data_IF_411392718184
#
_entry.id   IF_411392718184
#
_cell.length_a   1.000
_cell.length_b   1.000
_cell.length_c   1.000
_cell.angle_alpha   90.00
_cell.angle_beta   90.00
_cell.angle_gamma   90.00
#
_symmetry.space_group_name_H-M   'P 1'
#
loop_
_entity.id
_entity.type
_entity.pdbx_description
1 polymer ?
#
# COMPACT_ATOMS: atom_id res chain seq x y z
N UNK A 1 11.14 18.86 22.78
CA UNK A 1 12.21 16.89 22.44
C UNK A 1 13.35 17.32 23.30
N UNK A 2 13.81 16.53 24.45
CA UNK A 2 14.94 16.99 25.02
C UNK A 2 16.08 17.11 24.74
N UNK A 3 16.99 17.71 25.60
CA UNK A 3 18.36 17.73 24.85
C UNK A 3 19.16 16.76 24.97
N UNK A 4 18.89 15.45 25.88
CA UNK A 4 19.44 14.34 25.90
C UNK A 4 19.03 13.50 24.71
N UNK A 5 17.57 13.38 24.41
CA UNK A 5 17.40 12.49 23.21
C UNK A 5 18.00 13.09 21.90
N UNK A 6 17.82 14.02 21.69
CA UNK A 6 18.75 15.14 20.20
C UNK A 6 20.43 14.54 20.51
N UNK A 7 21.21 14.64 21.56
CA UNK A 7 22.16 14.41 21.50
C UNK A 7 22.72 12.69 21.33
N UNK A 8 21.70 12.04 22.07
CA UNK A 8 21.56 10.67 21.82
C UNK A 8 21.61 10.10 20.26
N UNK A 9 20.79 10.85 19.51
CA UNK A 9 19.73 10.98 17.66
C UNK A 9 21.21 11.35 16.91
N UNK A 10 22.00 11.93 17.45
CA UNK A 10 23.16 12.78 17.17
C UNK A 10 24.48 11.61 16.57
N UNK A 11 24.69 11.10 18.34
CA UNK A 11 25.65 10.62 18.12
C UNK A 11 25.22 9.10 17.74
N UNK A 12 23.98 8.63 17.29
CA UNK A 12 23.50 7.46 16.91
C UNK A 12 24.18 7.62 15.54
N UNK A 13 23.68 8.78 14.85
CA UNK A 13 23.81 9.38 13.34
C UNK A 13 25.21 9.27 13.23
N UNK A 14 26.15 9.84 14.21
CA UNK A 14 27.86 9.81 14.21
C UNK A 14 28.61 8.73 13.39
N UNK A 15 28.12 7.71 13.56
CA UNK A 15 28.76 6.44 13.38
C UNK A 15 27.71 5.60 11.93
N UNK A 16 28.51 5.90 11.35
CA UNK A 16 27.98 5.10 9.91
C UNK A 16 27.15 3.71 9.71
N UNK A 17 27.89 2.84 10.43
CA UNK A 17 27.25 1.35 11.03
C UNK A 17 25.58 1.23 11.37
N UNK A 18 25.74 2.16 12.03
CA UNK A 18 24.49 2.50 12.38
C UNK A 18 23.25 2.86 11.82
N UNK A 19 23.96 3.74 10.50
CA UNK A 19 22.89 4.17 9.70
C UNK A 19 22.56 2.77 8.62
N UNK A 20 23.41 1.81 8.42
CA UNK A 20 23.25 0.76 7.88
C UNK A 20 22.83 -0.67 8.03
N UNK A 21 22.88 -0.23 9.34
CA UNK A 21 21.98 -1.67 10.47
C UNK A 21 22.70 -2.45 9.93
N UNK A 22 24.42 -2.47 10.24
CA UNK A 22 25.54 -3.48 10.64
C UNK A 22 25.45 -5.38 10.79
N UNK A 23 24.00 -5.29 11.62
CA UNK A 23 23.41 -6.74 11.57
C UNK A 23 22.77 -7.14 10.15
N UNK A 24 22.33 -6.72 9.55
CA UNK A 24 21.19 -6.98 8.38
C UNK A 24 22.35 -7.15 7.45
N UNK A 25 23.29 -5.92 7.48
CA UNK A 25 24.62 -5.98 6.08
C UNK A 25 25.29 -7.34 6.72
N UNK A 26 25.73 -7.69 7.75
CA UNK A 26 26.05 -9.21 7.98
C UNK A 26 25.18 -10.55 7.68
N UNK A 27 24.58 -10.12 7.90
CA UNK A 27 23.28 -11.36 7.45
C UNK A 27 23.55 -11.69 5.73
N UNK A 28 24.12 -10.76 4.78
CA UNK A 28 24.68 -10.89 3.62
C UNK A 28 25.78 -11.97 3.98
N UNK A 29 26.02 -12.85 2.64
CA UNK A 29 27.10 -13.41 2.51
C UNK A 29 28.69 -12.61 2.37
N UNK A 30 27.87 -11.41 1.47
CA UNK A 30 29.54 -10.58 0.93
C UNK A 30 28.33 -9.38 0.50
N UNK A 31 29.86 -8.30 0.49
CA UNK A 31 29.08 -6.79 -0.36
C UNK A 31 28.05 -7.48 -1.34
N UNK A 32 28.77 -8.16 -2.51
CA UNK A 32 28.38 -8.49 -3.34
C UNK A 32 26.47 -8.56 -3.54
N UNK A 33 26.14 -9.21 -2.78
CA UNK A 33 24.77 -10.07 -1.94
C UNK A 33 24.09 -8.89 -2.19
N UNK A 34 25.00 -8.05 -1.28
CA UNK A 34 24.03 -6.67 -0.65
C UNK A 34 23.32 -5.51 -1.68
N UNK A 35 24.75 -4.97 -2.33
CA UNK A 35 24.68 -4.70 -3.88
C UNK A 35 23.29 -5.51 -4.54
N UNK A 36 23.51 -6.62 -5.10
CA UNK A 36 22.79 -7.20 -6.03
C UNK A 36 20.84 -6.82 -5.27
N UNK A 37 20.77 -6.96 -3.93
CA UNK A 37 19.70 -6.52 -3.81
C UNK A 37 18.97 -5.18 -3.27
N UNK A 38 20.14 -4.05 -3.28
CA UNK A 38 19.46 -3.12 -3.70
C UNK A 38 19.07 -2.68 -5.23
N UNK A 39 20.24 -3.60 -6.18
CA UNK A 39 20.13 -3.21 -7.30
C UNK A 39 18.51 -4.10 -8.04
N UNK A 40 18.11 -5.24 -7.21
CA UNK A 40 16.88 -5.96 -7.44
C UNK A 40 15.81 -4.88 -6.86
N UNK A 41 16.19 -3.50 -5.78
CA UNK A 41 15.30 -2.88 -5.51
C UNK A 41 14.67 -1.67 -6.39
N UNK A 42 15.62 -1.32 -6.97
CA UNK A 42 16.14 -0.54 -7.99
C UNK A 42 15.16 -1.07 -9.30
N UNK A 43 15.74 -1.86 -10.01
CA UNK A 43 14.43 -2.44 -11.11
C UNK A 43 13.02 -2.71 -10.45
N UNK A 44 12.25 -3.39 -9.31
CA UNK A 44 11.40 -3.45 -8.87
C UNK A 44 10.52 -2.96 -8.64
N UNK A 45 11.12 -1.36 -8.30
CA UNK A 45 10.16 -0.37 -7.69
C UNK A 45 9.40 0.69 -9.13
N UNK A 46 9.28 0.49 -10.11
CA UNK A 46 8.92 1.12 -10.91
C UNK A 46 7.80 -0.14 -11.52
N UNK A 47 7.85 -1.43 -10.99
CA UNK A 47 7.05 -2.31 -11.75
C UNK A 47 5.92 -2.33 -10.43
N UNK A 48 6.76 -1.87 -9.46
CA UNK A 48 5.45 -2.25 -8.04
C UNK A 48 4.66 -0.90 -8.41
N UNK A 49 4.99 0.53 -9.26
CA UNK A 49 4.53 1.87 -8.84
C UNK A 49 3.22 1.66 -10.04
N UNK A 50 4.22 1.26 -11.25
CA UNK A 50 2.52 0.91 -12.55
C UNK A 50 1.86 -0.12 -11.41
N UNK A 51 2.14 -1.50 -11.39
CA UNK A 51 1.13 -2.29 -10.67
C UNK A 51 -0.23 -0.93 -9.36
N UNK A 52 0.88 -0.29 -8.34
CA UNK A 52 -0.28 0.44 -8.20
C UNK A 52 -0.91 1.48 -8.62
N UNK A 53 -0.26 2.18 -9.64
CA UNK A 53 -1.33 3.20 -10.16
C UNK A 53 -2.58 1.96 -10.88
N UNK A 54 -2.15 1.47 -12.24
CA UNK A 54 -3.04 -0.07 -12.53
C UNK A 54 -4.15 -0.24 -11.53
N UNK A 55 -3.81 -0.69 -9.78
CA UNK A 55 -4.87 -1.25 -9.06
C UNK A 55 -6.17 -0.44 -8.80
N UNK A 56 -5.04 1.55 -8.66
CA UNK A 56 -6.34 2.45 -8.28
C UNK A 56 -7.00 3.05 -9.60
N UNK A 57 -6.66 2.62 -10.60
CA UNK A 57 -8.08 2.75 -12.19
C UNK A 57 -8.82 2.04 -11.61
N UNK A 58 -8.46 0.40 -11.61
CA UNK A 58 -9.50 -0.22 -11.63
C UNK A 58 -10.39 -0.17 -10.22
N UNK A 59 -10.10 0.44 -9.23
CA UNK A 59 -10.91 0.35 -7.91
C UNK A 59 -12.00 1.69 -8.04
N UNK A 60 -11.21 2.66 -8.42
CA UNK A 60 -11.60 3.83 -9.22
C UNK A 60 -13.23 3.83 -10.05
N UNK A 61 -12.86 3.04 -11.23
CA UNK A 61 -13.29 2.72 -11.99
C UNK A 61 -14.88 1.74 -11.47
N UNK A 62 -14.84 0.30 -10.77
CA UNK A 62 -15.39 0.20 -10.25
C UNK A 62 -16.44 0.61 -9.14
N UNK A 63 -15.81 1.85 -8.16
CA UNK A 63 -16.47 2.72 -7.02
C UNK A 63 -17.71 3.67 -8.36
N UNK A 64 -16.54 4.05 -8.93
CA UNK A 64 -17.51 5.14 -10.22
C UNK A 64 -19.09 4.08 -10.82
N UNK A 65 -18.86 3.34 -10.93
CA UNK A 65 -19.83 2.07 -11.64
C UNK A 65 -21.03 2.19 -10.44
N UNK A 66 -20.57 1.94 -9.04
CA UNK A 66 -21.54 1.66 -7.97
C UNK A 66 -21.86 2.97 -7.40
N UNK A 67 -21.51 3.53 -7.60
CA UNK A 67 -21.42 4.90 -6.34
C UNK A 67 -21.32 6.59 -7.03
N UNK A 68 -21.15 6.18 -7.96
CA UNK A 68 -20.96 7.70 -9.69
C UNK A 68 -19.55 8.10 -9.43
N UNK A 69 -19.23 9.44 -10.21
CA UNK A 69 -18.26 10.04 -10.83
C UNK A 69 -17.78 10.26 -9.09
N UNK A 70 -18.11 10.94 -8.23
CA UNK A 70 -17.63 11.52 -7.29
C UNK A 70 -17.82 10.97 -5.92
N UNK A 71 -17.89 9.23 -5.97
CA UNK A 71 -17.97 8.34 -5.08
C UNK A 71 -17.07 9.15 -3.90
N UNK A 72 -16.00 9.60 -3.97
CA UNK A 72 -15.12 9.83 -2.41
C UNK A 72 -15.49 11.20 -1.96
N UNK A 73 -16.79 11.75 -2.46
CA UNK A 73 -17.11 13.18 -2.04
C UNK A 73 -18.63 12.67 -1.63
N UNK A 74 -19.03 11.63 -2.44
CA UNK A 74 -20.45 10.98 -2.13
C UNK A 74 -19.89 10.17 -0.25
N UNK A 75 -19.11 9.34 -0.36
CA UNK A 75 -18.79 8.79 0.77
C UNK A 75 -18.24 9.02 2.21
N UNK A 76 -17.67 10.80 2.07
CA UNK A 76 -17.38 11.91 3.04
C UNK A 76 -18.69 12.33 3.05
N UNK A 77 -19.85 12.85 2.59
CA UNK A 77 -20.66 13.44 3.08
C UNK A 77 -21.82 12.37 3.82
N UNK A 78 -21.34 11.22 3.66
CA UNK A 78 -22.58 10.34 3.83
C UNK A 78 -21.53 9.31 5.58
N UNK A 79 -20.47 9.78 5.44
CA UNK A 79 -19.72 9.50 6.70
C UNK A 79 -19.76 10.02 7.64
N UNK A 80 -19.46 11.61 7.46
CA UNK A 80 -19.69 12.96 8.40
C UNK A 80 -20.99 13.18 9.16
N UNK A 81 -22.54 12.56 8.51
CA UNK A 81 -23.17 12.50 9.00
C UNK A 81 -23.77 11.18 9.90
N UNK A 82 -23.30 10.40 10.04
CA UNK A 82 -22.83 9.21 11.27
C UNK A 82 -22.56 10.02 12.09
N UNK A 83 -23.12 10.18 13.29
CA UNK A 83 -22.37 10.50 14.81
C UNK A 83 -21.28 9.51 15.11
N UNK A 84 -21.78 8.61 16.29
CA UNK A 84 -20.86 7.47 16.89
C UNK A 84 -20.87 6.59 16.04
N UNK A 85 -21.59 6.15 14.89
CA UNK A 85 -22.14 4.56 14.30
C UNK A 85 -21.11 4.55 13.29
N UNK A 86 -19.32 5.36 13.10
CA UNK A 86 -19.00 5.26 12.04
C UNK A 86 -17.74 3.97 12.47
N UNK A 87 -17.70 3.27 11.55
CA UNK A 87 -16.87 1.97 11.69
C UNK A 87 -15.12 2.52 11.48
N UNK A 88 -13.95 2.08 11.81
CA UNK A 88 -12.71 1.96 11.86
C UNK A 88 -12.13 2.77 10.45
N UNK A 89 -13.20 1.88 9.54
CA UNK A 89 -12.75 2.31 7.91
C UNK A 89 -13.37 3.42 7.29
N UNK A 90 -14.46 4.30 7.96
CA UNK A 90 -14.77 5.38 7.58
C UNK A 90 -14.27 6.41 8.39
N UNK A 91 -14.12 5.94 9.72
CA UNK A 91 -13.04 7.09 10.41
C UNK A 91 -12.07 7.78 10.03
N UNK A 92 -11.10 6.59 9.20
CA UNK A 92 -9.84 6.09 8.28
C UNK A 92 -9.93 7.48 7.13
N UNK A 93 -10.95 7.09 6.47
CA UNK A 93 -11.33 7.89 4.94
C UNK A 93 -11.53 9.13 5.37
N UNK A 94 -12.33 9.41 6.38
CA UNK A 94 -12.65 11.23 6.51
C UNK A 94 -11.14 11.73 7.09
N UNK A 95 -10.43 10.58 7.46
CA UNK A 95 -9.14 10.95 8.08
C UNK A 95 -7.69 11.26 6.84
N UNK A 96 -7.76 10.27 6.12
CA UNK A 96 -7.20 10.47 4.68
C UNK A 96 -7.33 11.83 3.87
N UNK A 97 -8.83 12.17 3.84
CA UNK A 97 -9.16 12.94 2.95
C UNK A 97 -8.62 14.25 3.28
N UNK A 98 -9.15 14.50 4.71
CA UNK A 98 -8.85 15.52 5.97
C UNK A 98 -6.97 15.94 5.55
N UNK A 99 -6.20 15.15 5.49
CA UNK A 99 -4.81 15.36 5.35
C UNK A 99 -4.75 16.01 4.02
N UNK A 100 -5.11 15.27 3.07
CA UNK A 100 -5.25 15.74 1.28
C UNK A 100 -5.44 17.20 1.48
N UNK A 101 -6.36 17.57 1.73
CA UNK A 101 -7.55 19.20 1.91
C UNK A 101 -6.25 19.82 2.79
N UNK A 102 -5.73 19.57 3.46
CA UNK A 102 -4.96 20.26 4.50
C UNK A 102 -3.47 20.64 3.61
N UNK A 103 -3.30 19.67 2.81
CA UNK A 103 -2.31 19.71 2.08
C UNK A 103 -2.65 20.83 1.12
N UNK A 104 -3.83 20.90 0.63
CA UNK A 104 -3.64 21.81 -0.15
C UNK A 104 -4.09 23.20 -0.40
N UNK A 105 -4.51 23.28 0.65
CA UNK A 105 -5.17 24.40 1.61
C UNK A 105 -3.91 25.68 1.89
N UNK A 106 -2.76 24.61 2.66
CA UNK A 106 -1.79 25.34 2.95
C UNK A 106 -0.86 25.80 2.36
N UNK A 107 -1.43 25.11 0.52
CA UNK A 107 -0.42 25.86 -0.68
C UNK A 107 -1.27 26.88 -1.58
N UNK A 108 -2.04 27.13 -0.91
CA UNK A 108 -3.22 28.27 -1.51
C UNK A 108 -4.30 27.57 -2.52
N UNK A 109 -4.13 26.12 -2.61
CA UNK A 109 -4.63 25.55 -3.76
C UNK A 109 -6.17 25.70 -3.80
N UNK A 110 -6.69 25.22 -4.76
CA UNK A 110 -8.74 24.96 -4.13
C UNK A 110 -8.84 23.84 -3.87
N UNK A 111 -9.48 23.16 -3.19
CA UNK A 111 -9.57 21.63 -3.06
C UNK A 111 -9.44 20.86 -4.13
N UNK A 112 -8.78 19.48 -3.55
CA UNK A 112 -8.42 18.95 -4.84
C UNK A 112 -9.90 18.02 -5.73
N UNK A 113 -9.84 18.00 -7.33
CA UNK A 113 -10.69 17.15 -7.94
C UNK A 113 -10.62 15.80 -7.22
N UNK A 114 -11.41 15.17 -7.88
CA UNK A 114 -11.42 13.61 -7.45
C UNK A 114 -10.51 13.37 -7.78
N UNK A 115 -9.49 12.70 -9.19
CA UNK A 115 -8.37 12.26 -9.60
C UNK A 115 -7.53 12.72 -9.07
N UNK A 116 -7.45 13.94 -8.36
CA UNK A 116 -6.02 14.27 -7.20
C UNK A 116 -6.40 14.11 -5.87
N UNK A 117 -7.41 13.88 -5.38
CA UNK A 117 -7.26 13.09 -4.45
C UNK A 117 -7.03 11.13 -4.40
N UNK A 118 -7.58 10.65 -5.21
CA UNK A 118 -7.69 9.42 -5.85
C UNK A 118 -5.74 8.95 -5.74
N UNK A 119 -4.99 10.42 -6.69
CA UNK A 119 -3.58 10.13 -6.94
C UNK A 119 -2.88 9.78 -5.53
N UNK A 120 -3.60 11.18 -4.48
CA UNK A 120 -2.65 11.27 -2.92
C UNK A 120 -2.50 9.88 -2.43
N UNK A 121 -4.04 9.11 -2.36
CA UNK A 121 -4.15 8.07 -1.53
C UNK A 121 -3.18 7.07 -1.33
N UNK A 122 -2.60 6.27 -0.18
CA UNK A 122 -1.20 5.41 -0.66
C UNK A 122 -1.86 4.19 -1.11
N UNK A 123 -0.70 3.14 -1.48
CA UNK A 123 -1.27 1.53 -1.72
C UNK A 123 -1.82 1.04 -0.91
N UNK A 124 -0.97 1.04 0.24
CA UNK A 124 -1.63 0.45 1.66
C UNK A 124 -3.26 1.06 1.75
N UNK A 125 -3.67 2.35 1.57
CA UNK A 125 -5.05 2.69 1.50
C UNK A 125 -6.10 2.14 0.41
N UNK A 126 -5.56 2.36 -0.66
CA UNK A 126 -6.11 1.44 -2.08
C UNK A 126 -6.59 -0.19 -1.32
N UNK A 127 -6.06 -0.84 -1.21
CA UNK A 127 -5.86 -2.03 -0.60
C UNK A 127 -7.05 -2.42 0.82
N UNK A 128 -7.06 -1.15 1.28
CA UNK A 128 -8.26 -1.25 2.28
C UNK A 128 -9.43 -0.62 1.52
N UNK A 129 -9.78 0.07 0.73
CA UNK A 129 -11.01 0.51 -0.11
C UNK A 129 -11.39 -0.98 -0.79
N UNK A 130 -10.51 -1.62 -1.33
CA UNK A 130 -10.67 -2.86 -2.29
C UNK A 130 -11.44 -4.43 -1.24
N UNK A 131 -10.52 -3.85 0.03
CA UNK A 131 -11.24 -5.09 0.60
C UNK A 131 -12.67 -4.40 1.15
N UNK A 132 -12.88 -3.43 1.96
CA UNK A 132 -14.09 -2.71 2.08
C UNK A 132 -15.31 -2.76 1.61
N UNK A 133 -14.76 -2.51 -0.22
CA UNK A 133 -16.14 -2.95 -1.37
C UNK A 133 -16.07 -3.79 -2.29
N UNK A 134 -15.35 -4.94 -1.19
CA UNK A 134 -15.05 -6.36 -1.77
C UNK A 134 -15.08 -6.63 -3.31
N UNK A 135 -14.21 -5.21 -3.77
CA UNK A 135 -13.56 -5.46 -5.16
C UNK A 135 -12.52 -6.54 -5.38
N UNK A 136 -11.98 -6.90 -4.21
CA UNK A 136 -10.51 -7.90 -4.88
C UNK A 136 -10.45 -8.89 -4.70
N UNK A 137 -12.23 -9.50 -5.49
CA UNK A 137 -12.57 -10.74 -5.54
C UNK A 137 -13.05 -10.64 -7.44
N UNK A 138 -13.10 -9.36 -7.71
CA UNK A 138 -13.00 -8.67 -9.10
C UNK A 138 -11.75 -8.29 -10.41
N UNK A 139 -10.53 -8.31 -8.87
CA UNK A 139 -9.32 -7.46 -9.76
C UNK A 139 -8.53 -8.88 -9.86
N UNK A 140 -8.48 -9.77 -8.91
CA UNK A 140 -7.86 -10.93 -8.73
C UNK A 140 -8.16 -11.93 -9.29
N UNK A 141 -8.41 -12.72 -10.46
CA UNK A 141 -8.44 -13.96 -11.02
C UNK A 141 -6.93 -14.87 -10.81
N UNK A 142 -6.99 -15.63 -9.86
CA UNK A 142 -6.08 -16.53 -8.93
C UNK A 142 -5.41 -17.24 -10.39
N UNK A 143 -5.93 -17.61 -11.55
CA UNK A 143 -5.82 -18.41 -12.37
C UNK A 143 -4.56 -17.71 -13.08
N UNK A 144 -4.18 -16.32 -12.96
CA UNK A 144 -3.58 -15.60 -13.64
C UNK A 144 -2.27 -16.12 -12.86
N UNK A 145 -1.88 -16.07 -11.69
CA UNK A 145 -1.01 -16.12 -10.48
C UNK A 145 -0.56 -17.28 -10.29
N UNK A 146 0.45 -18.25 -11.27
CA UNK A 146 0.79 -19.61 -11.29
C UNK A 146 1.85 -19.16 -10.37
N UNK A 147 2.57 -19.47 -9.11
CA UNK A 147 3.92 -19.59 -8.57
C UNK A 147 4.82 -20.62 -8.99
N UNK A 148 4.12 -21.27 -9.86
CA UNK A 148 5.19 -22.22 -10.83
C UNK A 148 6.44 -21.62 -11.43
N UNK A 149 5.80 -20.36 -12.38
CA UNK A 149 6.42 -19.86 -13.37
C UNK A 149 7.72 -18.75 -12.79
N UNK A 150 7.82 -18.32 -11.05
CA UNK A 150 8.22 -17.66 -10.24
C UNK A 150 9.27 -18.43 -9.71
N UNK A 151 9.24 -20.14 -9.81
CA UNK A 151 9.61 -20.58 -8.85
C UNK A 151 11.46 -21.49 -9.20
N UNK A 152 12.21 -20.27 -10.50
CA UNK A 152 13.22 -21.05 -10.51
C UNK A 152 14.21 -21.82 -10.00
N UNK A 153 13.94 -21.63 -8.18
CA UNK A 153 15.16 -22.02 -7.80
C UNK A 153 14.15 -22.50 -6.28
N UNK A 154 13.06 -22.72 -6.28
CA UNK A 154 12.06 -22.87 -5.28
C UNK A 154 11.77 -24.50 -5.16
N UNK A 155 11.75 -25.19 -4.07
CA UNK A 155 11.20 -26.23 -4.22
C UNK A 155 9.90 -26.88 -4.48
N UNK A 156 9.54 -27.51 -5.26
CA UNK A 156 7.70 -27.58 -5.76
C UNK A 156 7.26 -27.96 -4.66
N UNK A 157 7.39 -28.44 -3.73
CA UNK A 157 6.59 -28.55 -2.46
C UNK A 157 6.23 -27.24 -2.03
N UNK A 158 7.37 -26.05 -2.08
CA UNK A 158 7.01 -24.65 -1.19
C UNK A 158 6.32 -23.82 -2.09
N UNK A 159 6.45 -24.51 -3.35
CA UNK A 159 5.14 -23.37 -4.75
C UNK A 159 3.91 -24.02 -4.40
N UNK A 160 3.93 -25.48 -4.36
CA UNK A 160 2.57 -26.08 -4.39
C UNK A 160 2.07 -25.76 -3.01
N UNK A 161 2.96 -25.10 -1.93
CA UNK A 161 2.00 -24.98 -0.48
C UNK A 161 1.69 -23.47 -0.65
N UNK A 162 2.64 -23.00 -1.80
CA UNK A 162 1.95 -21.31 -1.55
C UNK A 162 1.16 -21.25 -2.25
N UNK A 163 0.35 -21.83 -3.11
CA UNK A 163 -0.69 -22.10 -4.15
C UNK A 163 -1.71 -22.72 -3.63
N UNK A 164 -1.14 -23.31 -2.65
CA UNK A 164 -2.75 -23.89 -1.99
C UNK A 164 -3.29 -22.81 -0.64
N UNK A 165 -2.58 -22.51 0.06
CA UNK A 165 -2.51 -21.59 0.74
C UNK A 165 -3.57 -20.25 -0.15
N UNK A 166 -2.88 -19.81 -1.23
CA UNK A 166 -3.59 -18.64 -1.73
C UNK A 166 -5.01 -18.84 -2.72
N UNK A 167 -5.54 -20.21 -2.90
CA UNK A 167 -6.44 -20.49 -3.07
C UNK A 167 -7.30 -20.99 -1.79
N UNK A 168 -7.20 -21.13 -0.96
CA UNK A 168 -7.72 -20.87 0.57
C UNK A 168 -8.36 -19.74 1.08
N UNK A 169 -6.86 -18.69 1.05
CA UNK A 169 -7.55 -16.88 1.06
C UNK A 169 -8.73 -16.73 -0.04
N UNK A 170 -8.41 -16.88 -1.44
CA UNK A 170 -9.49 -16.55 -2.29
C UNK A 170 -10.62 -17.06 -2.08
N UNK A 171 -10.64 -17.73 -1.83
CA UNK A 171 -12.14 -18.83 -1.32
C UNK A 171 -12.97 -18.42 -0.34
N UNK A 172 -11.96 -18.32 0.93
CA UNK A 172 -12.72 -16.95 2.13
C UNK A 172 -12.96 -16.27 1.64
N UNK A 173 -12.32 -15.17 0.70
CA UNK A 173 -12.57 -13.66 1.06
C UNK A 173 -13.48 -13.65 -0.58
N UNK A 174 -14.40 -14.69 -1.24
CA UNK A 174 -15.32 -14.58 -2.01
C UNK A 174 -16.54 -14.52 -2.03
N UNK A 175 -16.86 -15.06 -0.58
CA UNK A 175 -18.02 -15.35 0.02
C UNK A 175 -18.94 -14.49 0.92
#
# INVERSE_FOLDING_TARGET
MNDDFQSKILHFCSNPQNLISLSRFNSYKNTQEHQSNLHLISHITPKLAILELSLRNVIDFALKLTLGNEWLQTLKQQYMQKDKSKTPFEERLLLEISKIENKYTKRSNPLPKQDQYISNLSLGFWVKIADEFKICSLLFNPSLLDFRNYGGSYNNRDISKAQKHWNIIYAMNCF
#
